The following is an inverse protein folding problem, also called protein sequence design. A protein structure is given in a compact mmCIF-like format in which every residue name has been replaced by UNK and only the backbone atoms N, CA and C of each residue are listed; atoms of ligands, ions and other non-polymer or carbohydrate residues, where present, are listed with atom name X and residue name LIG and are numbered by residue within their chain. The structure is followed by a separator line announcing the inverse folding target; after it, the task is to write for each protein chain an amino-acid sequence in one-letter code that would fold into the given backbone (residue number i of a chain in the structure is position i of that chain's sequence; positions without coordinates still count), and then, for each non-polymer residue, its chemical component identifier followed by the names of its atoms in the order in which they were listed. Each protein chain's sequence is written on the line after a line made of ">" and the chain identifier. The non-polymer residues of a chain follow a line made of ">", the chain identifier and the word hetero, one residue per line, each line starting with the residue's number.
data_IF_824880597443
#
_entry.id   IF_824880597443
#
_cell.length_a   1.000
_cell.length_b   1.000
_cell.length_c   1.000
_cell.angle_alpha   90.00
_cell.angle_beta   90.00
_cell.angle_gamma   90.00
#
_symmetry.space_group_name_H-M   'P 1'
#
loop_
_entity.id
_entity.type
_entity.pdbx_description
1 polymer ?
#
# COMPACT_ATOMS: atom_id res chain seq x y z
N UNK A 1 8.81 35.35 -26.40
CA UNK A 1 7.60 34.37 -26.99
C UNK A 1 7.58 32.77 -26.54
N UNK A 2 6.95 32.76 -25.69
CA UNK A 2 6.71 31.59 -25.03
C UNK A 2 6.02 30.64 -25.92
N UNK A 3 5.92 29.42 -26.59
CA UNK A 3 5.34 28.56 -27.51
C UNK A 3 4.70 27.89 -26.11
N UNK A 4 3.57 27.56 -26.39
CA UNK A 4 2.47 26.89 -25.25
C UNK A 4 3.11 25.65 -25.80
N UNK A 5 3.74 24.55 -25.13
CA UNK A 5 3.68 23.17 -25.54
C UNK A 5 2.45 22.56 -25.31
N UNK A 6 1.57 22.47 -25.95
CA UNK A 6 0.24 21.73 -25.80
C UNK A 6 0.64 19.71 -25.82
N UNK A 7 0.52 19.42 -24.52
CA UNK A 7 0.78 18.52 -24.23
C UNK A 7 -0.43 17.75 -25.34
N UNK A 8 -0.54 15.97 -25.76
CA UNK A 8 -1.24 15.95 -26.39
C UNK A 8 -2.14 14.67 -25.37
N UNK A 9 -2.83 15.19 -25.25
CA UNK A 9 -3.82 14.55 -24.38
C UNK A 9 -3.63 12.91 -24.56
N UNK A 10 -3.29 12.25 -25.31
CA UNK A 10 -2.77 10.88 -25.57
C UNK A 10 -1.58 10.30 -25.07
N UNK A 11 -1.02 11.44 -24.39
CA UNK A 11 0.59 11.44 -23.62
C UNK A 11 0.78 11.60 -22.37
N UNK A 12 -0.66 11.61 -21.70
CA UNK A 12 -0.98 11.79 -19.86
C UNK A 12 -0.33 10.66 -19.91
N UNK A 13 0.59 10.69 -18.48
CA UNK A 13 1.47 9.78 -18.21
C UNK A 13 0.25 8.42 -16.93
N UNK A 14 0.64 7.17 -17.50
CA UNK A 14 0.05 6.52 -16.73
C UNK A 14 0.68 5.73 -15.79
N UNK A 15 0.28 5.32 -14.37
CA UNK A 15 1.19 5.18 -13.07
C UNK A 15 0.81 3.62 -12.96
N UNK A 16 1.44 2.26 -13.24
CA UNK A 16 1.42 1.41 -12.41
C UNK A 16 2.20 1.06 -11.15
N UNK A 17 1.59 1.12 -10.10
CA UNK A 17 2.55 1.25 -8.73
C UNK A 17 2.34 -0.28 -8.17
N UNK A 18 3.46 -1.13 -8.60
CA UNK A 18 3.39 -2.35 -7.94
C UNK A 18 4.16 -2.04 -6.28
N UNK A 19 3.35 -2.48 -5.43
CA UNK A 19 3.40 -2.09 -4.02
C UNK A 19 3.32 -3.29 -2.97
N UNK A 20 4.64 -3.55 -2.75
CA UNK A 20 5.18 -4.35 -2.10
C UNK A 20 4.67 -4.72 -0.05
N UNK A 21 3.82 -4.05 -0.26
CA UNK A 21 3.09 -3.93 1.26
C UNK A 21 1.23 -4.31 0.97
N UNK A 22 0.63 -5.09 1.74
CA UNK A 22 -0.78 -5.60 1.40
C UNK A 22 -1.30 -4.06 2.06
N UNK A 23 -0.99 -2.81 2.74
CA UNK A 23 -1.93 -1.82 3.25
C UNK A 23 -1.31 -1.43 2.57
N UNK A 24 -0.83 -0.85 1.01
CA UNK A 24 -0.43 0.42 0.17
C UNK A 24 -1.21 1.63 -0.37
N UNK A 25 -1.11 2.38 -0.50
CA UNK A 25 -2.46 3.68 -0.99
C UNK A 25 -2.26 4.54 0.23
N UNK A 26 -1.36 4.85 0.93
CA UNK A 26 -1.45 5.18 2.66
C UNK A 26 -1.38 6.85 1.98
N UNK A 27 -0.57 7.34 0.93
CA UNK A 27 -0.35 8.76 0.83
C UNK A 27 -1.44 9.34 -0.44
N UNK A 28 -2.40 8.62 -1.10
CA UNK A 28 -3.32 9.17 -2.01
C UNK A 28 -4.31 8.96 -1.99
N UNK A 29 -5.44 9.92 -2.74
CA UNK A 29 -6.65 9.26 -3.04
C UNK A 29 -7.11 9.39 -4.39
N UNK A 30 -8.35 8.77 -4.59
CA UNK A 30 -8.90 8.93 -6.04
C UNK A 30 -8.00 7.84 -6.90
N UNK A 31 -7.33 7.26 -6.35
CA UNK A 31 -6.28 5.96 -6.93
C UNK A 31 -7.08 4.33 -7.42
N UNK A 32 -7.26 3.79 -8.48
CA UNK A 32 -7.76 2.58 -8.33
C UNK A 32 -6.42 1.59 -7.80
N UNK A 33 -7.17 0.11 -7.28
CA UNK A 33 -6.30 -0.28 -6.36
C UNK A 33 -6.49 -1.83 -6.82
N UNK A 34 -5.70 -2.59 -7.37
CA UNK A 34 -5.88 -4.38 -7.40
C UNK A 34 -5.46 -4.72 -6.31
N UNK A 35 -6.39 -5.46 -5.64
CA UNK A 35 -6.27 -6.68 -4.53
C UNK A 35 -6.11 -8.16 -5.34
N UNK A 36 -6.13 -8.48 -6.47
CA UNK A 36 -6.13 -9.59 -7.48
C UNK A 36 -5.13 -8.85 -8.48
N UNK A 37 -3.97 -9.98 -8.70
CA UNK A 37 -2.98 -9.73 -9.15
C UNK A 37 -3.05 -10.56 -11.11
N UNK A 38 -4.29 -10.35 -11.47
CA UNK A 38 -4.80 -10.58 -13.04
C UNK A 38 -4.14 -8.89 -13.23
N UNK A 39 -3.15 -9.43 -14.17
CA UNK A 39 -2.60 -8.03 -15.07
C UNK A 39 -4.16 -7.46 -16.14
N UNK A 40 -4.84 -7.91 -16.05
CA UNK A 40 -6.11 -7.22 -16.74
C UNK A 40 -6.31 -6.22 -16.24
N UNK A 41 -6.66 -6.64 -15.02
CA UNK A 41 -7.10 -4.77 -13.88
C UNK A 41 -6.73 -3.55 -13.82
N UNK A 42 -4.93 -3.60 -14.06
CA UNK A 42 -4.51 -3.05 -14.14
C UNK A 42 -4.31 -2.56 -15.77
N UNK A 43 -4.40 -2.95 -16.52
CA UNK A 43 -4.23 -2.96 -17.85
C UNK A 43 -5.13 -1.92 -18.26
N UNK A 44 -6.64 -2.25 -17.68
CA UNK A 44 -8.15 -1.77 -17.88
C UNK A 44 -8.15 -0.83 -17.22
N UNK A 45 -7.68 -0.50 -15.79
CA UNK A 45 -7.30 1.10 -15.23
C UNK A 45 -6.70 2.06 -16.37
N UNK A 46 -5.51 1.43 -16.56
CA UNK A 46 -4.13 2.44 -17.39
C UNK A 46 -4.74 2.47 -18.91
N UNK A 47 -5.75 2.08 -19.23
CA UNK A 47 -6.61 2.85 -20.53
C UNK A 47 -6.95 3.85 -20.44
N UNK A 48 -7.44 4.41 -19.35
CA UNK A 48 -7.74 5.76 -19.07
C UNK A 48 -6.08 6.68 -18.94
N UNK A 49 -6.20 8.16 -19.65
CA UNK A 49 -5.17 8.76 -19.51
C UNK A 49 -4.45 9.41 -18.51
N UNK A 50 -3.76 9.41 -17.87
CA UNK A 50 -3.26 10.09 -16.59
C UNK A 50 -3.69 9.50 -15.12
N UNK A 51 -4.54 8.02 -15.57
CA UNK A 51 -4.69 7.07 -14.65
C UNK A 51 -3.65 6.61 -13.67
N UNK A 52 -4.09 6.31 -12.40
CA UNK A 52 -2.82 5.40 -11.30
C UNK A 52 -3.71 4.57 -11.06
N UNK A 53 -2.81 2.83 -10.94
CA UNK A 53 -2.90 1.81 -10.74
C UNK A 53 -2.22 1.27 -10.01
N UNK A 54 -3.11 0.78 -8.58
CA UNK A 54 -1.77 0.33 -7.09
C UNK A 54 -2.44 -1.23 -7.81
N UNK A 55 -1.13 -2.29 -7.77
CA UNK A 55 -1.06 -3.30 -7.59
C UNK A 55 -0.79 -3.84 -6.29
N UNK A 56 -1.32 -4.66 -5.42
CA UNK A 56 -0.67 -5.10 -4.18
C UNK A 56 0.14 -6.21 -4.21
N UNK A 57 1.38 -5.96 -4.43
CA UNK A 57 2.00 -7.34 -4.45
C UNK A 57 2.30 -8.24 -3.30
N UNK A 58 2.48 -7.93 -2.14
CA UNK A 58 2.91 -8.31 -1.17
C UNK A 58 4.11 -8.84 -1.20
N UNK A 59 4.71 -8.85 -2.18
CA UNK A 59 6.29 -9.06 -2.46
C UNK A 59 6.84 -9.60 -1.49
N UNK A 60 6.89 -8.19 -0.47
CA UNK A 60 7.89 -8.64 0.58
C UNK A 60 7.90 -9.68 1.50
N UNK A 61 6.59 -10.52 1.26
CA UNK A 61 6.56 -11.56 2.35
C UNK A 61 6.78 -12.55 1.08
N UNK A 62 7.28 -12.39 -0.02
CA UNK A 62 7.73 -13.59 -0.61
C UNK A 62 9.43 -13.95 -1.00
N UNK A 63 9.85 -15.19 -1.62
CA UNK A 63 11.31 -15.15 -1.96
C UNK A 63 11.42 -14.41 -2.87
N UNK A 64 12.61 -14.02 -3.51
CA UNK A 64 13.06 -12.95 -4.27
C UNK A 64 12.90 -13.44 -5.67
N UNK A 65 12.73 -14.87 -5.66
CA UNK A 65 12.79 -15.13 -7.13
C UNK A 65 11.16 -15.17 -7.20
N UNK A 66 9.87 -15.54 -6.48
CA UNK A 66 8.73 -15.45 -7.07
C UNK A 66 8.59 -14.19 -6.61
N UNK A 67 8.93 -12.99 -5.89
CA UNK A 67 9.10 -11.36 -6.04
C UNK A 67 9.42 -10.81 -7.54
N UNK A 68 10.23 -11.52 -8.11
CA UNK A 68 10.90 -10.70 -9.56
C UNK A 68 10.06 -11.62 -10.28
N UNK A 69 9.08 -12.65 -10.42
CA UNK A 69 8.47 -13.46 -11.38
C UNK A 69 7.18 -13.01 -11.25
N UNK A 70 6.62 -11.98 -10.42
CA UNK A 70 5.40 -11.48 -10.07
C UNK A 70 5.56 -10.01 -11.40
N UNK A 71 6.63 -9.19 -10.34
CA UNK A 71 6.66 -8.16 -11.02
C UNK A 71 7.07 -8.01 -12.57
N UNK A 72 7.40 -9.37 -13.41
CA UNK A 72 7.58 -9.43 -14.29
C UNK A 72 6.09 -9.48 -14.98
N UNK A 73 5.97 -10.46 -14.56
CA UNK A 73 4.41 -11.14 -14.68
C UNK A 73 3.22 -9.94 -15.00
N UNK A 74 3.02 -9.15 -14.27
CA UNK A 74 2.44 -7.57 -14.44
C UNK A 74 2.79 -6.93 -15.48
N UNK A 75 3.78 -6.43 -15.14
CA UNK A 75 4.48 -5.19 -15.96
C UNK A 75 3.99 -6.03 -17.62
N UNK A 76 4.75 -7.02 -18.13
CA UNK A 76 4.31 -7.89 -19.28
C UNK A 76 2.81 -7.88 -19.69
N UNK A 77 2.15 -8.00 -18.81
CA UNK A 77 0.46 -7.51 -19.10
C UNK A 77 -0.14 -6.66 -19.17
N UNK A 78 0.30 -5.31 -18.49
CA UNK A 78 -0.03 -4.16 -19.12
C UNK A 78 0.57 -4.08 -20.11
N UNK A 79 2.20 -4.41 -20.63
CA UNK A 79 2.82 -4.14 -21.81
C UNK A 79 1.97 -4.75 -23.02
N UNK A 80 1.32 -5.81 -23.10
CA UNK A 80 0.68 -6.05 -23.93
C UNK A 80 -0.56 -5.52 -24.48
N UNK A 81 -1.59 -4.48 -24.12
CA UNK A 81 -2.09 -3.41 -23.78
C UNK A 81 -1.56 -2.45 -24.21
N UNK A 82 -1.94 -1.90 -26.30
CA UNK A 82 -1.57 -1.12 -27.01
C UNK A 82 -2.05 0.27 -26.45
N UNK A 83 -2.68 0.43 -25.32
CA UNK A 83 -3.24 1.98 -24.61
C UNK A 83 -2.30 1.96 -23.39
N UNK A 84 -2.25 1.24 -22.61
CA UNK A 84 -1.85 1.34 -21.37
C UNK A 84 -0.66 1.55 -21.19
N UNK A 85 0.48 0.66 -22.22
CA UNK A 85 1.89 1.11 -22.34
C UNK A 85 2.11 2.72 -22.68
N UNK A 86 0.88 3.26 -23.45
CA UNK A 86 1.83 4.47 -23.62
C UNK A 86 1.71 5.51 -22.39
N UNK A 87 2.86 6.23 -22.30
CA UNK A 87 3.33 7.07 -21.47
C UNK A 87 3.08 6.17 -19.93
N UNK A 88 3.30 5.02 -19.86
CA UNK A 88 3.72 4.24 -19.19
C UNK A 88 4.74 4.62 -17.99
N UNK A 89 4.81 4.72 -16.81
CA UNK A 89 5.85 4.91 -15.79
C UNK A 89 5.60 4.33 -14.35
N UNK A 90 6.40 3.01 -14.45
CA UNK A 90 6.60 2.22 -13.40
C UNK A 90 6.79 2.72 -12.17
N UNK A 91 6.81 2.20 -11.10
CA UNK A 91 6.55 2.97 -9.65
C UNK A 91 6.90 1.38 -9.01
N UNK A 92 7.74 0.61 -8.71
CA UNK A 92 8.65 -0.38 -7.52
C UNK A 92 7.86 0.44 -6.35
N UNK A 93 6.76 0.49 -5.40
CA UNK A 93 6.77 1.17 -4.19
C UNK A 93 7.13 -0.35 -3.25
N UNK A 94 8.00 0.45 -2.17
CA UNK A 94 8.32 0.07 -0.79
C UNK A 94 8.20 0.08 0.55
N UNK A 95 9.10 -0.27 1.19
CA UNK A 95 8.80 0.15 2.63
C UNK A 95 9.86 1.54 2.75
N UNK A 96 9.29 2.69 3.54
CA UNK A 96 10.47 3.78 3.87
C UNK A 96 11.54 3.62 4.53
N UNK A 97 11.25 2.21 5.40
CA UNK A 97 13.00 1.96 5.95
C UNK A 97 13.50 0.91 5.72
N UNK A 98 13.82 0.90 3.83
CA UNK A 98 14.83 0.33 3.38
C UNK A 98 14.06 -1.32 2.97
N UNK A 99 13.51 -1.37 3.63
CA UNK A 99 13.36 -3.50 3.65
C UNK A 99 12.61 -3.40 2.33
N UNK A 100 12.82 -5.07 2.03
CA UNK A 100 12.10 -5.33 0.73
C UNK A 100 13.53 -5.72 -0.29
N UNK A 101 12.98 -6.29 -1.57
CA UNK A 101 13.51 -6.91 -2.43
C UNK A 101 13.92 -5.05 -3.77
N UNK A 102 14.98 -4.19 -2.41
CA UNK A 102 15.28 -3.11 -3.43
C UNK A 102 15.82 -3.36 -4.71
N UNK A 103 16.76 -4.19 -4.76
CA UNK A 103 17.67 -4.20 -5.84
C UNK A 103 17.00 -4.73 -7.17
N UNK A 104 16.36 -6.45 -6.69
CA UNK A 104 15.95 -7.45 -7.60
C UNK A 104 14.57 -6.91 -8.29
N UNK A 105 13.65 -6.72 -7.71
CA UNK A 105 12.32 -5.83 -8.40
C UNK A 105 12.17 -4.54 -9.11
N UNK A 106 12.76 -3.68 -8.81
CA UNK A 106 13.08 -2.53 -9.57
C UNK A 106 14.33 -2.89 -11.20
N UNK A 107 15.17 -3.99 -11.08
CA UNK A 107 15.50 -4.65 -12.30
C UNK A 107 15.06 -5.58 -12.82
N UNK A 108 13.68 -6.12 -12.38
CA UNK A 108 12.67 -7.00 -13.09
C UNK A 108 12.01 -6.39 -13.95
N UNK A 109 11.80 -5.19 -13.10
CA UNK A 109 10.67 -4.15 -14.10
C UNK A 109 11.72 -3.83 -15.52
N UNK A 110 12.70 -3.58 -15.01
CA UNK A 110 13.49 -2.89 -16.16
C UNK A 110 14.13 -3.74 -17.37
N UNK A 111 14.25 -5.22 -16.74
CA UNK A 111 14.52 -6.33 -17.47
C UNK A 111 13.29 -6.44 -18.38
N UNK A 112 12.16 -6.43 -17.80
CA UNK A 112 10.94 -6.66 -18.70
C UNK A 112 10.22 -5.58 -19.72
N UNK A 113 10.72 -4.26 -19.17
CA UNK A 113 10.68 -3.42 -20.05
C UNK A 113 11.93 -3.26 -21.64
N UNK A 114 12.92 -3.59 -21.04
CA UNK A 114 13.63 -4.29 -22.11
C UNK A 114 13.44 -4.97 -23.13
N UNK A 115 13.00 -6.13 -23.14
CA UNK A 115 11.93 -7.14 -23.73
C UNK A 115 11.38 -6.68 -24.27
N UNK A 116 10.39 -5.53 -24.40
CA UNK A 116 9.34 -5.02 -24.90
C UNK A 116 9.92 -3.68 -25.88
N UNK A 117 11.11 -4.26 -26.42
CA UNK A 117 12.23 -2.69 -26.59
C UNK A 117 11.90 -1.04 -25.88
N UNK A 118 11.50 -1.01 -24.90
CA UNK A 118 11.77 -0.19 -23.83
C UNK A 118 13.06 -0.16 -22.97
N UNK A 119 13.80 0.97 -23.14
CA UNK A 119 15.31 0.49 -22.28
C UNK A 119 15.15 1.81 -21.43
N UNK A 120 15.13 1.85 -19.91
CA UNK A 120 15.15 2.36 -18.94
C UNK A 120 17.02 3.07 -18.83
N UNK A 121 16.35 4.55 -18.20
CA UNK A 121 17.68 5.21 -18.67
C UNK A 121 17.73 5.25 -16.59
N UNK A 122 17.08 5.22 -16.49
CA UNK A 122 17.62 5.71 -14.82
C UNK A 122 16.45 4.93 -13.70
N UNK A 123 16.89 4.51 -12.41
CA UNK A 123 16.03 4.15 -12.00
C UNK A 123 15.95 5.11 -10.50
N UNK A 124 15.41 5.41 -9.97
CA UNK A 124 15.20 6.61 -8.72
C UNK A 124 15.18 6.10 -7.44
N UNK A 125 15.82 6.44 -6.46
CA UNK A 125 15.27 5.49 -5.14
C UNK A 125 15.22 6.77 -4.00
N UNK A 126 13.70 6.89 -3.79
CA UNK A 126 12.98 7.90 -3.00
C UNK A 126 12.14 7.42 -2.18
N UNK A 127 13.02 6.53 -0.73
CA UNK A 127 12.10 5.94 0.32
C UNK A 127 11.43 6.92 0.83
N UNK A 128 11.16 8.05 1.13
CA UNK A 128 10.61 8.74 2.09
C UNK A 128 8.67 8.49 2.18
N UNK A 129 8.56 8.68 3.31
CA UNK A 129 7.44 8.87 4.00
C UNK A 129 7.06 9.85 5.14
N UNK A 130 7.04 11.29 4.62
CA UNK A 130 6.66 12.50 5.28
C UNK A 130 5.79 12.24 6.66
N UNK A 131 4.43 11.53 6.50
CA UNK A 131 3.52 11.29 7.52
C UNK A 131 4.08 10.28 8.54
N UNK A 132 4.95 9.73 8.03
CA UNK A 132 5.56 9.00 9.15
C UNK A 132 7.14 8.85 9.66
N UNK A 133 7.66 10.31 9.32
CA UNK A 133 9.01 11.05 9.94
C UNK A 133 10.06 10.49 9.18
N UNK A 134 10.02 10.00 7.53
CA UNK A 134 11.00 9.51 7.08
C UNK A 134 10.96 10.45 5.81
N UNK A 135 12.85 10.64 5.85
CA UNK A 135 12.92 11.30 4.76
C UNK A 135 14.96 11.71 4.59
N UNK A 136 15.26 12.42 3.62
CA UNK A 136 16.47 11.79 3.31
C UNK A 136 17.44 12.98 2.64
N UNK A 137 18.26 13.34 3.50
CA UNK A 137 18.89 14.72 3.75
C UNK A 137 21.07 14.54 3.46
N UNK A 138 21.52 14.82 2.57
CA UNK A 138 22.72 14.59 2.44
C UNK A 138 23.09 13.02 2.18
N UNK A 139 22.32 12.24 1.26
CA UNK A 139 22.03 11.20 0.99
C UNK A 139 21.77 10.14 2.20
N UNK A 140 21.57 10.32 3.25
CA UNK A 140 21.88 9.53 4.51
C UNK A 140 19.99 9.49 4.73
N UNK A 141 19.71 8.53 5.08
CA UNK A 141 18.24 8.43 5.25
C UNK A 141 17.40 8.18 6.68
N UNK A 142 16.72 9.08 7.49
CA UNK A 142 16.58 9.26 8.73
C UNK A 142 15.04 8.78 8.73
N UNK A 143 14.75 7.97 9.83
CA UNK A 143 13.35 8.05 11.02
C UNK A 143 12.95 8.58 11.87
N UNK A 144 12.01 9.61 12.18
CA UNK A 144 11.69 9.64 13.36
C UNK A 144 10.95 8.89 14.31
N UNK A 145 11.93 8.50 15.39
CA UNK A 145 11.79 7.60 16.94
C UNK A 145 12.03 7.97 17.92
N UNK A 146 11.14 8.11 18.66
CA UNK A 146 10.65 9.11 20.10
C UNK A 146 10.43 10.94 19.74
N UNK A 147 10.22 10.97 18.45
CA UNK A 147 9.88 13.11 18.17
C UNK A 147 11.43 13.30 17.84
N UNK A 148 12.39 12.51 17.60
CA UNK A 148 13.71 12.56 17.47
C UNK A 148 14.65 12.14 15.96
N UNK A 149 14.96 12.66 14.89
CA UNK A 149 15.39 11.93 13.66
C UNK A 149 16.97 11.31 13.83
N UNK A 150 16.62 9.70 13.62
CA UNK A 150 18.03 8.58 14.04
C UNK A 150 17.88 8.26 11.98
N UNK A 151 19.41 8.35 12.32
CA UNK A 151 19.96 7.13 11.03
C UNK A 151 19.28 6.24 11.05
N UNK A 152 18.78 5.51 9.67
CA UNK A 152 17.66 4.42 9.58
C UNK A 152 18.77 3.35 10.34
N UNK A 153 19.67 2.72 10.13
CA UNK A 153 20.77 1.94 9.97
C UNK A 153 21.10 1.97 11.89
N UNK A 154 20.81 2.95 12.58
CA UNK A 154 20.67 2.61 14.35
C UNK A 154 18.89 2.23 14.86
N UNK A 155 18.24 2.13 13.43
CA UNK A 155 16.85 1.61 14.24
C UNK A 155 16.42 -0.02 14.42
N UNK A 156 15.63 -0.18 14.42
CA UNK A 156 14.89 -1.69 14.83
C UNK A 156 15.00 -2.56 13.57
N UNK A 157 14.92 -1.48 12.28
CA UNK A 157 14.40 -2.03 10.96
C UNK A 157 15.50 -2.56 10.27
N UNK A 158 16.69 -2.04 10.59
CA UNK A 158 17.81 -2.13 9.95
C UNK A 158 18.21 -3.55 10.35
N UNK A 159 18.39 -4.24 11.36
CA UNK A 159 18.02 -5.33 11.98
C UNK A 159 17.15 -6.37 11.54
N UNK A 160 16.09 -6.17 10.68
CA UNK A 160 15.42 -7.11 10.36
C UNK A 160 16.02 -8.46 10.04
N UNK A 161 15.38 -9.59 10.05
CA UNK A 161 16.18 -11.08 10.29
C UNK A 161 16.20 -11.34 8.39
N UNK A 162 15.63 -10.90 7.53
CA UNK A 162 15.14 -11.43 6.20
C UNK A 162 16.58 -9.64 5.71
N UNK A 163 15.95 -8.81 5.52
CA UNK A 163 16.17 -7.41 4.95
C UNK A 163 16.98 -7.06 5.62
N UNK A 164 17.83 -7.14 6.79
CA UNK A 164 19.04 -6.25 7.70
C UNK A 164 19.61 -5.16 6.84
N UNK A 165 20.45 -4.00 7.17
CA UNK A 165 21.30 -3.36 6.88
C UNK A 165 21.97 -2.71 7.25
N UNK A 166 23.19 -2.21 6.89
CA UNK A 166 24.30 -1.98 7.76
C UNK A 166 24.40 0.17 7.53
N UNK A 167 23.91 0.48 6.12
CA UNK A 167 24.31 2.05 5.68
C UNK A 167 23.17 2.91 5.79
N UNK A 168 22.99 3.55 5.96
CA UNK A 168 21.86 4.88 5.88
C UNK A 168 22.37 5.74 5.17
N UNK A 169 23.72 5.86 4.31
CA UNK A 169 23.69 6.83 2.81
C UNK A 169 23.19 6.21 1.84
N UNK A 170 22.52 6.14 0.93
CA UNK A 170 21.54 5.49 0.43
C UNK A 170 22.37 4.91 -0.91
N UNK A 171 23.14 5.18 -1.13
CA UNK A 171 24.61 4.40 -2.41
C UNK A 171 25.69 3.93 -1.71
N UNK A 172 25.74 3.80 -0.12
CA UNK A 172 26.61 2.98 0.26
C UNK A 172 25.59 1.78 0.06
N UNK A 173 24.18 1.90 0.80
CA UNK A 173 23.05 0.83 0.87
C UNK A 173 22.94 0.54 -0.36
N UNK A 174 22.89 0.72 -1.73
CA UNK A 174 22.75 0.11 -2.57
C UNK A 174 23.89 -0.54 -3.40
N UNK A 175 25.11 -0.14 -2.83
CA UNK A 175 26.25 -0.48 -3.00
C UNK A 175 26.35 -2.52 -2.28
N UNK A 176 25.77 -2.10 -0.71
CA UNK A 176 25.55 -3.37 0.22
C UNK A 176 24.70 -4.19 -0.38
N UNK A 177 23.47 -3.61 -0.34
CA UNK A 177 22.28 -4.49 -1.02
C UNK A 177 22.68 -5.11 -2.52
N UNK A 178 23.28 -4.89 -3.31
CA UNK A 178 23.92 -5.13 -4.87
C UNK A 178 25.30 -6.31 -4.57
N UNK A 179 25.60 -6.44 -3.66
CA UNK A 179 26.84 -7.01 -3.10
C UNK A 179 27.92 -6.49 -3.95
N UNK A 180 28.06 -5.04 -4.28
CA UNK A 180 28.93 -4.54 -4.97
C UNK A 180 29.03 -4.62 -6.47
N UNK A 181 27.91 -4.86 -6.94
CA UNK A 181 27.12 -4.77 -8.53
C UNK A 181 27.24 -3.50 -9.05
N UNK A 182 26.60 -2.64 -7.47
CA UNK A 182 26.67 -0.85 -8.09
C UNK A 182 27.01 -0.38 -7.01
N UNK A 183 28.16 0.57 -7.66
CA UNK A 183 29.51 0.96 -6.62
C UNK A 183 28.43 2.43 -6.48
N UNK A 184 28.77 2.53 -4.87
CA UNK A 184 28.42 4.21 -4.83
C UNK A 184 28.90 5.36 -4.91
N UNK A 185 29.89 4.99 -5.77
CA UNK A 185 30.55 6.41 -6.17
C UNK A 185 29.84 6.80 -7.70
N UNK A 186 29.12 5.57 -8.49
CA UNK A 186 28.64 5.61 -9.69
C UNK A 186 27.20 5.92 -9.34
N UNK A 187 26.39 6.00 -8.23
CA UNK A 187 25.20 6.31 -7.89
C UNK A 187 25.23 7.91 -8.06
N UNK A 188 24.22 8.88 -8.89
CA UNK A 188 23.81 9.40 -8.61
C UNK A 188 23.23 10.10 -7.63
N UNK A 189 23.26 11.78 -7.31
CA UNK A 189 22.75 12.23 -6.23
C UNK A 189 21.84 13.51 -6.60
N UNK A 190 20.30 13.72 -6.23
CA UNK A 190 19.94 15.11 -6.11
C UNK A 190 19.73 15.40 -4.78
N UNK A 191 21.02 16.21 -5.07
CA UNK A 191 20.59 17.05 -3.49
C UNK A 191 19.42 18.10 -3.19
N UNK A 192 19.26 18.59 -2.12
CA UNK A 192 18.51 19.67 -1.52
C UNK A 192 18.74 21.01 -2.40
N UNK A 193 20.21 21.20 -2.33
CA UNK A 193 20.16 22.63 -3.12
C UNK A 193 20.21 22.32 -4.78
N UNK A 194 20.08 20.99 -5.80
CA UNK A 194 19.51 20.73 -7.00
C UNK A 194 18.44 21.07 -6.84
N UNK A 195 17.69 20.78 -6.00
CA UNK A 195 16.16 21.07 -5.94
C UNK A 195 15.93 22.36 -5.83
N UNK A 196 15.96 23.21 -4.59
CA UNK A 196 15.35 24.30 -4.27
C UNK A 196 16.28 25.50 -4.42
N UNK A 197 17.22 25.62 -5.09
CA UNK A 197 18.29 26.61 -5.82
C UNK A 197 17.88 26.07 -6.79
N UNK A 198 18.37 25.01 -7.46
CA UNK A 198 18.35 24.74 -9.00
C UNK A 198 17.49 24.69 -10.02
N UNK A 199 16.04 23.99 -8.94
CA UNK A 199 14.89 23.62 -9.48
C UNK A 199 14.49 22.97 -10.47
N UNK A 200 13.82 22.10 -10.63
CA UNK A 200 13.08 21.73 -11.98
C UNK A 200 14.17 21.59 -13.42
N UNK A 201 14.90 22.74 -13.80
CA UNK A 201 15.85 22.97 -14.86
C UNK A 201 17.12 21.74 -14.35
N UNK A 202 17.42 22.23 -13.35
CA UNK A 202 18.73 21.48 -12.50
C UNK A 202 18.90 20.18 -11.82
N UNK A 203 17.51 19.46 -11.78
CA UNK A 203 16.71 18.28 -11.79
C UNK A 203 16.71 17.39 -13.16
N UNK A 204 16.30 17.98 -13.85
CA UNK A 204 16.09 17.74 -15.18
C UNK A 204 17.58 17.33 -16.17
N UNK A 205 18.68 18.26 -15.58
CA UNK A 205 19.83 18.25 -16.21
C UNK A 205 20.49 16.95 -15.62
N UNK A 206 20.36 16.71 -14.57
CA UNK A 206 20.98 15.64 -13.77
C UNK A 206 20.53 14.54 -14.27
N UNK A 207 18.93 13.96 -14.20
CA UNK A 207 18.76 13.15 -14.84
C UNK A 207 18.46 12.74 -16.50
N UNK A 208 18.91 13.95 -16.95
CA UNK A 208 18.91 13.87 -18.64
C UNK A 208 20.55 13.15 -18.80
N UNK A 209 21.26 13.17 -17.82
CA UNK A 209 23.02 12.51 -17.79
C UNK A 209 22.83 10.63 -17.71
N UNK A 210 22.02 10.61 -17.03
CA UNK A 210 21.44 9.04 -17.05
C UNK A 210 21.53 8.15 -18.11
N UNK A 211 22.05 6.76 -18.17
CA UNK A 211 22.01 5.93 -18.81
C UNK A 211 22.25 4.77 -18.71
N UNK A 212 21.45 3.82 -19.20
CA UNK A 212 22.12 2.08 -19.08
C UNK A 212 21.39 1.74 -17.29
N UNK A 213 19.86 2.33 -16.55
CA UNK A 213 19.33 1.83 -15.95
C UNK A 213 20.57 2.19 -14.76
N UNK A 214 21.09 3.56 -14.21
CA UNK A 214 21.55 4.59 -13.86
C UNK A 214 20.91 4.51 -12.45
N UNK A 215 21.27 4.37 -11.67
CA UNK A 215 20.69 4.57 -9.97
C UNK A 215 21.26 5.86 -9.60
N UNK A 216 19.82 6.58 -8.96
CA UNK A 216 19.74 8.14 -8.26
C UNK A 216 19.28 8.02 -7.58
N UNK A 217 20.04 8.32 -6.24
CA UNK A 217 19.05 8.83 -4.85
C UNK A 217 18.53 10.51 -4.85
N UNK A 218 17.57 10.43 -4.41
CA UNK A 218 16.64 11.32 -4.49
C UNK A 218 16.58 11.82 -3.05
N UNK A 219 17.47 13.28 -2.32
CA UNK A 219 16.96 13.71 -1.17
C UNK A 219 15.53 14.81 -0.92
N UNK A 220 14.65 14.08 0.05
CA UNK A 220 13.18 15.50 0.41
C UNK A 220 13.31 15.03 1.70
N UNK A 221 12.82 16.35 2.51
CA UNK A 221 12.38 16.61 4.08
C UNK A 221 11.29 17.40 3.63
N UNK A 222 10.17 17.25 2.64
CA UNK A 222 8.72 17.89 2.39
C UNK A 222 8.42 17.83 0.92
N UNK A 223 7.00 17.79 0.63
CA UNK A 223 6.76 17.64 -0.52
C UNK A 223 6.72 18.04 -1.61
N UNK A 224 7.32 19.56 -1.14
CA UNK A 224 7.76 20.73 -2.62
C UNK A 224 9.23 19.95 -3.08
N UNK A 225 10.07 19.44 -2.35
CA UNK A 225 11.39 18.83 -2.78
C UNK A 225 10.69 17.72 -4.07
N UNK A 226 10.07 17.00 -3.81
CA UNK A 226 8.99 15.79 -4.40
C UNK A 226 8.29 16.08 -5.45
N UNK A 227 7.56 17.37 -5.50
CA UNK A 227 7.27 18.04 -6.51
C UNK A 227 7.85 18.21 -7.48
N UNK A 228 9.23 19.14 -7.15
CA UNK A 228 10.15 19.77 -8.36
C UNK A 228 10.81 18.23 -9.11
N UNK A 229 10.98 17.23 -8.14
CA UNK A 229 11.52 16.06 -8.65
C UNK A 229 10.40 15.15 -9.73
N UNK A 230 9.74 15.20 -9.06
CA UNK A 230 8.40 14.57 -10.28
C UNK A 230 7.90 15.19 -11.49
N UNK A 231 8.07 16.86 -11.25
CA UNK A 231 7.90 17.57 -12.69
C UNK A 231 9.39 16.99 -14.19
N UNK A 232 10.00 17.33 -12.77
CA UNK A 232 11.42 17.13 -13.83
C UNK A 232 11.52 15.74 -14.72
N UNK A 233 10.46 14.45 -13.97
CA UNK A 233 10.56 13.33 -14.29
C UNK A 233 10.06 13.32 -15.42
N UNK A 234 8.59 13.99 -15.56
CA UNK A 234 7.60 14.35 -16.49
C UNK A 234 8.41 15.12 -17.47
N UNK A 235 9.26 15.64 -17.53
CA UNK A 235 9.61 16.50 -18.75
C UNK A 235 10.47 15.75 -19.44
N UNK A 236 11.51 15.04 -18.46
CA UNK A 236 12.16 14.00 -19.33
C UNK A 236 11.41 12.33 -20.11
N UNK A 237 10.39 12.26 -19.61
CA UNK A 237 9.49 11.44 -20.32
C UNK A 237 8.48 11.59 -21.74
N UNK A 238 8.61 13.05 -21.38
CA UNK A 238 7.79 14.21 -22.69
C UNK A 238 9.12 14.08 -23.72
N UNK A 239 10.15 14.30 -23.00
CA UNK A 239 11.49 14.02 -24.35
C UNK A 239 11.90 12.65 -24.48
N UNK A 240 11.00 11.70 -24.38
CA UNK A 240 11.07 10.31 -24.47
C UNK A 240 11.94 9.03 -24.05
N UNK A 241 12.15 9.84 -22.86
CA UNK A 241 12.93 9.35 -21.73
C UNK A 241 12.49 8.05 -20.82
N UNK A 242 12.93 7.05 -20.25
CA UNK A 242 12.17 6.08 -19.43
C UNK A 242 12.84 5.61 -18.35
N UNK A 243 11.87 6.47 -17.35
CA UNK A 243 12.59 6.13 -15.81
C UNK A 243 11.68 5.05 -14.75
N UNK A 244 11.86 4.62 -14.27
CA UNK A 244 11.69 3.43 -12.88
C UNK A 244 11.51 4.55 -11.71
N UNK A 245 10.97 4.37 -10.90
CA UNK A 245 10.68 5.08 -9.77
C UNK A 245 10.88 3.59 -8.12
N UNK A 246 11.79 3.70 -7.41
CA UNK A 246 11.82 2.59 -6.32
C UNK A 246 11.56 3.68 -5.23
N UNK A 247 10.16 3.82 -4.59
CA UNK A 247 10.04 5.02 -3.92
C UNK A 247 8.81 4.11 -2.46
N UNK A 248 9.39 5.24 -1.28
CA UNK A 248 8.23 4.95 0.15
C UNK A 248 6.75 5.82 -0.64
N UNK A 249 6.05 5.66 0.34
CA UNK A 249 4.51 6.47 -0.06
C UNK A 249 4.15 7.63 -0.69
N UNK A 250 5.34 8.62 0.25
CA UNK A 250 5.36 10.00 -0.17
C UNK A 250 5.00 10.10 -1.64
N UNK A 251 6.41 9.60 -2.03
CA UNK A 251 6.77 10.01 -3.65
C UNK A 251 5.71 9.64 -4.73
N UNK A 252 4.76 8.82 -4.03
CA UNK A 252 3.52 8.41 -5.28
C UNK A 252 2.68 9.46 -5.66
N UNK A 253 2.52 10.60 -4.76
CA UNK A 253 1.75 11.32 -4.54
C UNK A 253 1.94 12.47 -5.57
N UNK A 254 3.32 12.86 -6.02
CA UNK A 254 3.64 14.35 -6.43
C UNK A 254 3.77 13.39 -7.78
N UNK A 255 4.08 12.12 -8.07
CA UNK A 255 3.78 11.64 -9.39
C UNK A 255 2.64 11.16 -9.96
N UNK A 256 1.68 10.92 -9.12
CA UNK A 256 0.19 11.33 -9.73
C UNK A 256 -0.42 12.56 -9.30
N UNK A 257 0.49 13.91 -9.62
CA UNK A 257 -0.52 15.20 -9.71
C UNK A 257 -1.33 15.67 -8.20
N UNK A 258 -1.04 14.86 -7.51
CA UNK A 258 -1.86 15.18 -6.39
C UNK A 258 -1.56 16.33 -5.41
N UNK A 259 -2.67 17.35 -4.63
CA UNK A 259 -1.72 18.44 -4.09
C UNK A 259 -2.15 17.61 -2.56
N UNK A 260 -2.58 16.80 -2.36
CA UNK A 260 -2.83 16.77 -0.75
C UNK A 260 -3.33 15.17 -0.65
N UNK A 261 -3.60 14.96 0.66
CA UNK A 261 -3.96 13.75 1.23
C UNK A 261 -5.38 14.16 1.68
N UNK A 262 -6.90 13.78 1.31
CA UNK A 262 -8.12 14.56 1.53
C UNK A 262 -8.92 13.25 3.26
N UNK A 263 -8.88 14.33 3.92
CA UNK A 263 -9.30 13.94 5.11
C UNK A 263 -10.98 13.11 4.77
N UNK A 264 -10.95 11.80 5.29
CA UNK A 264 -12.34 11.28 5.05
C UNK A 264 -13.41 11.43 6.50
N UNK A 265 -14.27 12.57 6.06
CA UNK A 265 -15.34 12.73 7.35
C UNK A 265 -16.43 12.19 6.93
N UNK A 266 -17.88 11.95 7.80
CA UNK A 266 -18.91 11.07 7.63
C UNK A 266 -19.80 11.42 5.96
N UNK A 267 -19.65 13.01 6.02
CA UNK A 267 -20.46 13.48 4.91
C UNK A 267 -19.77 13.17 3.49
N UNK A 268 -18.79 12.67 3.77
CA UNK A 268 -17.61 11.76 2.35
C UNK A 268 -17.56 10.95 2.10
N UNK A 269 -18.39 10.17 3.13
CA UNK A 269 -18.83 8.28 3.07
C UNK A 269 -19.80 8.01 2.52
N UNK A 270 -19.75 7.54 1.09
CA UNK A 270 -20.95 7.17 0.55
C UNK A 270 -21.53 5.27 1.07
N UNK A 271 -22.41 5.30 1.49
CA UNK A 271 -23.04 4.12 1.56
C UNK A 271 -24.46 3.72 0.71
N UNK A 272 -24.32 3.14 -0.12
CA UNK A 272 -24.66 2.47 -1.61
C UNK A 272 -26.19 1.97 -0.86
N UNK A 273 -27.34 2.26 -1.36
CA UNK A 273 -28.43 1.95 -1.25
C UNK A 273 -28.52 0.11 -1.24
N UNK A 274 -29.58 -0.09 0.06
CA UNK A 274 -30.12 -1.63 -0.09
C UNK A 274 -28.96 -2.73 0.57
N UNK A 275 -27.80 -1.37 1.34
CA UNK A 275 -27.44 -2.00 2.64
C UNK A 275 -27.72 -2.25 3.99
N UNK A 276 -27.62 -2.74 4.91
CA UNK A 276 -27.83 -2.97 5.66
C UNK A 276 -27.98 -1.46 7.13
N UNK A 277 -27.88 -0.85 7.80
CA UNK A 277 -27.70 0.10 8.86
C UNK A 277 -26.38 -0.03 9.61
N UNK A 278 -25.86 -1.55 9.71
CA UNK A 278 -24.99 -1.56 10.42
C UNK A 278 -23.59 -2.13 9.66
N UNK A 279 -22.34 -2.35 10.43
CA UNK A 279 -21.34 -2.70 10.03
C UNK A 279 -20.62 -3.60 10.39
N UNK A 280 -19.54 -4.31 9.85
CA UNK A 280 -18.14 -5.33 10.85
C UNK A 280 -17.07 -4.58 11.11
N UNK A 281 -16.49 -4.96 11.95
CA UNK A 281 -15.39 -4.79 12.84
C UNK A 281 -14.96 -6.03 12.54
N UNK A 282 -13.51 -6.21 11.94
CA UNK A 282 -12.94 -7.81 11.99
C UNK A 282 -11.16 -7.10 12.21
N UNK A 283 -10.88 -8.18 13.58
CA UNK A 283 -9.88 -8.00 13.89
C UNK A 283 -9.00 -9.61 14.53
N UNK A 284 -8.25 -9.10 13.31
CA UNK A 284 -7.25 -10.85 13.47
C UNK A 284 -5.81 -10.55 13.59
N UNK A 285 -5.24 -8.98 14.09
CA UNK A 285 -4.41 -9.29 14.67
C UNK A 285 -3.80 -9.52 15.87
N UNK A 286 -2.65 -9.59 16.24
CA UNK A 286 -2.09 -9.79 17.67
C UNK A 286 -0.86 -8.66 18.23
N UNK A 287 -0.98 -8.09 17.59
CA UNK A 287 -0.22 -6.46 17.82
C UNK A 287 -0.65 -5.92 19.34
N UNK A 288 0.28 -4.99 19.72
CA UNK A 288 -0.71 -4.70 21.33
C UNK A 288 -1.10 -3.88 21.04
N UNK A 289 -0.80 -2.90 19.79
CA UNK A 289 -1.49 -1.48 19.81
C UNK A 289 -3.14 -2.03 19.46
N UNK A 290 -3.24 -2.96 18.57
CA UNK A 290 -4.22 -3.56 18.12
C UNK A 290 -5.20 -3.74 19.32
N UNK A 291 -4.48 -4.88 19.96
CA UNK A 291 -5.49 -5.22 21.69
C UNK A 291 -5.91 -3.85 22.40
N UNK A 292 -5.57 -3.08 22.06
CA UNK A 292 -5.48 -1.59 22.92
C UNK A 292 -6.59 -0.99 22.09
N UNK A 293 -6.59 -0.92 21.06
CA UNK A 293 -7.86 -0.92 20.62
C UNK A 293 -8.97 -1.46 19.92
N UNK A 294 -8.86 -2.23 20.44
CA UNK A 294 -10.08 -3.49 20.71
C UNK A 294 -10.26 -2.63 22.01
N UNK A 295 -9.45 -3.41 22.94
CA UNK A 295 -10.34 -2.93 24.19
C UNK A 295 -11.10 -1.02 24.39
N UNK A 296 -10.56 -0.36 23.55
CA UNK A 296 -11.32 0.72 23.56
C UNK A 296 -12.47 0.86 22.72
N UNK A 297 -12.85 -0.12 21.39
CA UNK A 297 -14.10 -0.47 21.20
C UNK A 297 -14.77 -1.15 22.01
N UNK A 298 -14.50 -2.16 22.52
CA UNK A 298 -14.94 -2.63 23.80
C UNK A 298 -15.76 -1.85 25.04
N UNK A 299 -14.83 -0.78 25.47
CA UNK A 299 -15.10 0.14 26.24
C UNK A 299 -15.94 0.84 26.08
N UNK A 300 -16.47 1.32 24.83
CA UNK A 300 -17.22 2.12 24.17
C UNK A 300 -18.97 1.52 24.43
N UNK A 301 -18.54 -0.05 24.21
CA UNK A 301 -19.80 -0.62 24.23
C UNK A 301 -21.04 -0.39 23.03
N UNK A 302 -19.89 -0.17 21.88
CA UNK A 302 -21.43 0.21 21.01
C UNK A 302 -21.57 -0.50 19.72
N UNK A 303 -20.47 -1.59 19.99
CA UNK A 303 -20.51 -3.10 19.08
C UNK A 303 -20.96 -4.01 19.91
N UNK A 304 -21.32 -5.22 18.92
CA UNK A 304 -21.74 -6.16 19.81
C UNK A 304 -20.34 -7.62 20.10
N UNK A 305 -19.92 -8.20 20.38
CA UNK A 305 -18.75 -8.34 20.45
C UNK A 305 -18.66 -10.17 20.09
N UNK A 306 -18.35 -10.55 19.13
CA UNK A 306 -18.43 -12.08 18.57
C UNK A 306 -16.53 -12.60 18.90
N UNK A 307 -16.57 -13.54 19.26
CA UNK A 307 -14.99 -14.04 19.55
C UNK A 307 -14.99 -15.19 18.77
N UNK A 308 -14.28 -15.28 17.89
CA UNK A 308 -13.51 -16.41 17.01
C UNK A 308 -12.28 -17.33 17.30
N UNK A 309 -12.89 -18.33 18.25
CA UNK A 309 -12.70 -19.18 19.19
C UNK A 309 -11.00 -20.15 18.74
N UNK A 310 -10.12 -19.39 18.95
CA UNK A 310 -9.00 -20.12 18.00
C UNK A 310 -8.51 -21.55 18.16
N UNK A 311 -8.82 -22.10 19.70
CA UNK A 311 -8.89 -23.43 19.98
C UNK A 311 -9.67 -24.51 18.96
N UNK A 312 -10.91 -23.84 18.62
CA UNK A 312 -12.12 -24.15 18.08
C UNK A 312 -11.62 -24.83 16.73
N UNK A 313 -10.97 -23.91 15.94
CA UNK A 313 -10.55 -23.44 14.73
C UNK A 313 -9.57 -24.68 14.51
N UNK A 314 -9.25 -25.87 15.60
CA UNK A 314 -7.88 -26.81 15.22
C UNK A 314 -8.24 -27.88 16.00
N UNK A 315 -9.55 -28.15 15.93
CA UNK A 315 -10.22 -29.17 16.38
C UNK A 315 -11.22 -29.69 15.13
N UNK A 316 -11.89 -31.13 15.58
CA UNK A 316 -13.13 -31.01 15.00
C UNK A 316 -14.59 -30.13 14.65
N UNK A 317 -14.38 -29.50 16.05
CA UNK A 317 -15.55 -28.29 15.86
C UNK A 317 -15.64 -27.02 15.06
N UNK A 318 -14.31 -27.19 14.07
CA UNK A 318 -14.20 -25.92 13.30
C UNK A 318 -14.91 -25.39 12.56
N UNK A 319 -15.64 -26.44 11.70
CA UNK A 319 -16.91 -25.70 10.71
C UNK A 319 -18.11 -25.59 11.64
N UNK A 320 -18.93 -26.20 12.91
CA UNK A 320 -19.47 -26.05 13.28
C UNK A 320 -19.33 -24.46 13.75
N UNK A 321 -17.66 -24.03 14.58
CA UNK A 321 -17.84 -23.18 14.98
C UNK A 321 -17.68 -21.79 14.46
N UNK A 322 -17.72 -22.26 12.94
CA UNK A 322 -17.46 -21.17 11.88
C UNK A 322 -18.52 -20.67 11.38
N UNK A 323 -19.80 -21.46 11.30
CA UNK A 323 -21.14 -21.79 10.95
C UNK A 323 -21.79 -20.99 12.37
N UNK A 324 -21.58 -20.95 13.99
CA UNK A 324 -22.32 -21.02 14.44
C UNK A 324 -21.39 -18.89 14.42
N UNK A 325 -20.63 -18.66 14.44
CA UNK A 325 -19.31 -17.44 14.37
C UNK A 325 -20.29 -17.06 13.54
N UNK A 326 -20.87 -16.95 12.32
CA UNK A 326 -21.13 -16.69 10.98
C UNK A 326 -22.74 -16.09 11.16
N UNK A 327 -23.42 -17.00 12.05
CA UNK A 327 -24.57 -17.30 12.12
C UNK A 327 -25.04 -15.94 13.02
N UNK A 328 -24.04 -16.03 14.35
CA UNK A 328 -24.54 -15.31 14.68
C UNK A 328 -24.05 -13.59 14.68
N UNK A 329 -22.75 -13.49 13.53
CA UNK A 329 -22.61 -11.98 12.97
C UNK A 329 -23.75 -11.62 12.06
N UNK A 330 -24.30 -12.67 11.55
CA UNK A 330 -25.65 -12.13 10.57
C UNK A 330 -26.99 -11.53 11.23
N UNK A 331 -27.18 -12.15 12.50
CA UNK A 331 -28.18 -11.70 12.86
C UNK A 331 -27.94 -10.56 13.97
N UNK A 332 -26.82 -10.33 14.34
CA UNK A 332 -26.04 -9.54 14.77
C UNK A 332 -26.42 -7.91 14.32
N UNK A 333 -25.69 -7.94 12.99
CA UNK A 333 -25.66 -7.27 11.80
C UNK A 333 -26.99 -6.85 11.49
N UNK A 334 -27.72 -7.09 12.14
CA UNK A 334 -29.64 -6.34 11.76
C UNK A 334 -29.95 -5.70 12.30
N UNK A 335 -29.15 -5.67 13.44
CA UNK A 335 -30.03 -4.68 14.47
C UNK A 335 -28.80 -3.91 15.33
N UNK A 336 -27.44 -4.06 14.84
CA UNK A 336 -26.48 -3.46 15.92
C UNK A 336 -25.47 -3.73 14.81
N UNK A 337 -24.05 -2.73 14.96
CA UNK A 337 -22.45 -3.02 14.59
C UNK A 337 -21.85 -4.39 15.32
N UNK A 338 -20.81 -4.65 14.95
CA UNK A 338 -20.55 -6.31 15.29
C UNK A 338 -19.18 -5.96 14.95
N UNK A 339 -18.00 -6.61 16.22
CA UNK A 339 -16.93 -6.69 15.69
C UNK A 339 -16.89 -8.01 16.20
N UNK A 340 -16.05 -9.23 15.05
CA UNK A 340 -15.43 -10.10 14.93
C UNK A 340 -14.03 -9.98 15.33
N UNK A 341 -13.51 -11.31 16.10
CA UNK A 341 -12.10 -10.53 16.72
C UNK A 341 -11.63 -12.15 17.07
N UNK A 342 -10.51 -12.66 16.79
CA UNK A 342 -9.67 -14.13 17.43
C UNK A 342 -9.54 -13.82 18.76
N UNK A 343 -9.30 -15.15 19.13
CA UNK A 343 -9.09 -14.70 20.70
C UNK A 343 -7.68 -14.60 21.15
N UNK A 344 -7.55 -13.43 22.23
CA UNK A 344 -6.37 -12.58 22.58
C UNK A 344 -5.38 -13.32 22.77
N UNK A 345 -5.20 -14.67 23.65
CA UNK A 345 -4.04 -15.36 23.81
C UNK A 345 -3.54 -16.10 22.83
N UNK A 346 -2.31 -15.89 22.47
CA UNK A 346 -2.09 -16.24 20.96
C UNK A 346 -1.39 -17.94 21.02
N UNK A 347 -1.88 -18.68 20.59
CA UNK A 347 -1.53 -19.98 19.93
C UNK A 347 -0.73 -20.44 19.74
N UNK A 348 0.53 -20.73 19.80
CA UNK A 348 1.55 -21.05 18.97
C UNK A 348 2.84 -22.15 19.80
N UNK A 349 3.42 -22.59 18.87
CA UNK A 349 4.31 -23.81 19.42
C UNK A 349 5.81 -23.60 19.11
N UNK A 350 6.38 -24.71 19.81
CA UNK A 350 7.63 -24.42 19.42
C UNK A 350 8.67 -25.10 18.57
N UNK A 351 7.65 -25.26 17.49
CA UNK A 351 8.02 -25.67 16.26
C UNK A 351 7.81 -24.37 15.51
N UNK A 352 8.63 -23.79 14.36
CA UNK A 352 8.02 -22.11 13.99
C UNK A 352 7.02 -22.53 13.10
N UNK A 353 7.31 -23.86 12.15
CA UNK A 353 6.59 -24.22 10.66
C UNK A 353 4.91 -24.82 11.16
N UNK A 354 5.07 -25.17 12.43
CA UNK A 354 3.29 -25.72 13.08
C UNK A 354 2.68 -24.10 13.27
N UNK A 355 3.57 -23.22 14.15
CA UNK A 355 3.01 -22.05 14.45
C UNK A 355 2.95 -21.25 13.47
N UNK A 356 3.04 -20.98 12.27
CA UNK A 356 2.91 -20.47 10.92
C UNK A 356 1.57 -21.10 10.47
N UNK A 357 1.51 -22.83 10.69
CA UNK A 357 0.21 -23.89 10.13
C UNK A 357 -1.30 -22.97 10.79
N UNK A 358 -0.57 -22.35 12.27
CA UNK A 358 -1.51 -21.91 13.01
C UNK A 358 -2.40 -20.78 12.41
N UNK A 359 -1.57 -20.18 12.54
CA UNK A 359 -1.52 -18.94 12.29
C UNK A 359 -2.36 -18.43 10.88
N UNK A 360 -1.85 -19.35 9.77
CA UNK A 360 -2.72 -19.21 8.50
C UNK A 360 -4.01 -19.92 8.34
N UNK A 361 -3.94 -21.26 9.45
CA UNK A 361 -5.51 -21.51 9.81
C UNK A 361 -6.54 -20.81 10.45
N UNK A 362 -5.92 -19.64 10.98
CA UNK A 362 -6.74 -18.78 11.77
C UNK A 362 -7.22 -17.97 10.67
N UNK A 363 -6.27 -17.20 10.00
CA UNK A 363 -6.35 -16.38 8.83
C UNK A 363 -7.53 -16.42 7.90
N UNK A 364 -7.35 -18.47 7.35
CA UNK A 364 -8.51 -18.77 6.61
C UNK A 364 -10.07 -18.62 7.39
N UNK A 365 -10.00 -18.59 8.88
CA UNK A 365 -11.10 -18.93 9.38
C UNK A 365 -11.64 -17.40 9.16
N UNK A 366 -10.93 -16.55 9.67
CA UNK A 366 -11.41 -15.21 9.30
C UNK A 366 -12.00 -14.72 8.23
N UNK A 367 -11.21 -14.75 7.09
CA UNK A 367 -11.78 -14.80 5.62
C UNK A 367 -13.21 -15.97 5.40
N UNK A 368 -13.14 -17.30 6.34
CA UNK A 368 -14.51 -17.89 5.75
C UNK A 368 -15.36 -17.64 6.55
N UNK A 369 -15.49 -16.75 7.69
CA UNK A 369 -16.71 -16.03 8.42
C UNK A 369 -16.96 -14.93 7.51
N UNK A 370 -15.82 -13.95 7.15
CA UNK A 370 -16.57 -13.07 6.14
C UNK A 370 -17.12 -13.04 5.28
N UNK A 371 -16.83 -13.81 4.44
CA UNK A 371 -17.23 -14.53 2.95
C UNK A 371 -19.04 -15.23 3.26
N UNK A 372 -19.31 -16.16 4.81
CA UNK A 372 -20.43 -16.00 5.02
C UNK A 372 -21.26 -15.28 5.08
N UNK A 373 -20.77 -13.76 5.97
CA UNK A 373 -21.09 -12.88 6.24
C UNK A 373 -21.87 -11.61 5.17
N UNK A 374 -21.20 -12.11 4.24
CA UNK A 374 -20.68 -10.62 3.18
C UNK A 374 -22.28 -10.68 2.14
N UNK A 375 -22.99 -11.86 2.60
CA UNK A 375 -24.22 -11.72 1.60
C UNK A 375 -25.40 -11.02 2.27
N UNK A 376 -25.45 -10.86 4.08
CA UNK A 376 -26.27 -10.02 4.36
C UNK A 376 -26.16 -8.56 3.74
N UNK A 377 -25.04 -7.89 3.22
CA UNK A 377 -24.53 -7.10 2.61
C UNK A 377 -24.55 -5.84 3.97
N UNK A 378 -23.56 -5.44 4.61
CA UNK A 378 -23.04 -4.84 5.80
C UNK A 378 -23.05 -3.71 5.50
N UNK A 379 -23.38 -2.57 6.31
CA UNK A 379 -22.99 -0.93 5.13
C UNK A 379 -21.74 -0.75 5.37
N UNK A 380 -20.70 -0.97 6.01
CA UNK A 380 -19.46 -1.11 5.76
C UNK A 380 -18.50 -2.31 6.29
N UNK A 381 -17.34 -2.32 6.30
CA UNK A 381 -16.52 -3.09 6.97
C UNK A 381 -15.23 -2.66 7.36
N UNK A 382 -14.61 -2.85 8.39
CA UNK A 382 -13.55 -2.48 9.23
C UNK A 382 -12.36 -3.87 8.79
N UNK A 383 -11.37 -4.02 8.48
CA UNK A 383 -10.19 -4.84 9.07
C UNK A 383 -9.40 -4.11 9.19
N UNK A 384 -8.81 -5.20 10.42
CA UNK A 384 -7.83 -4.57 10.97
C UNK A 384 -6.18 -5.55 11.59
N UNK A 385 -4.94 -5.10 11.26
CA UNK A 385 -3.83 -5.61 10.79
C UNK A 385 -3.59 -5.67 9.26
N UNK A 386 -2.19 -6.03 8.70
CA UNK A 386 -2.13 -5.60 7.22
C UNK A 386 -2.30 -6.89 6.40
N UNK A 387 -1.76 -7.73 6.87
CA UNK A 387 -2.08 -9.25 6.41
C UNK A 387 -4.12 -9.42 6.01
N UNK A 388 -4.95 -9.58 7.90
CA UNK A 388 -6.16 -9.32 7.77
C UNK A 388 -6.59 -8.38 6.51
N UNK A 389 -6.49 -7.34 6.35
CA UNK A 389 -7.12 -6.42 5.71
C UNK A 389 -7.21 -6.86 3.98
N UNK A 390 -5.66 -7.52 3.84
CA UNK A 390 -5.24 -7.99 2.09
C UNK A 390 -6.37 -9.17 2.54
N UNK A 391 -6.38 -10.12 3.21
CA UNK A 391 -7.31 -11.45 3.16
C UNK A 391 -8.79 -11.07 3.02
N UNK A 392 -8.92 -10.17 3.97
CA UNK A 392 -10.07 -10.16 4.08
C UNK A 392 -11.15 -9.11 3.06
N UNK A 393 -10.55 -8.34 2.26
CA UNK A 393 -10.82 -8.09 0.88
C UNK A 393 -10.87 -8.67 -0.14
N UNK A 394 -9.45 -9.76 -0.11
CA UNK A 394 -9.55 -10.34 -1.08
C UNK A 394 -10.56 -11.33 -1.68
N UNK A 395 -10.35 -12.21 -0.88
CA UNK A 395 -10.34 -13.78 -0.18
C UNK A 395 -11.62 -13.85 0.49
N UNK A 396 -11.87 -12.94 1.18
CA UNK A 396 -13.52 -12.81 2.08
C UNK A 396 -14.51 -12.02 1.42
N UNK A 397 -14.33 -10.78 1.10
CA UNK A 397 -15.33 -9.61 0.26
C UNK A 397 -15.10 -10.17 -1.65
N UNK A 398 -14.08 -10.64 -1.81
CA UNK A 398 -13.49 -10.89 -3.05
C UNK A 398 -13.96 -9.77 -3.61
N UNK A 399 -13.09 -8.55 -3.36
CA UNK A 399 -12.72 -7.79 -4.12
C UNK A 399 -11.63 -7.82 -5.10
N UNK A 400 -11.44 -7.50 -6.36
CA UNK A 400 -10.49 -7.64 -7.40
C UNK A 400 -9.92 -6.69 -7.31
N UNK A 401 -10.56 -5.17 -7.57
CA UNK A 401 -10.25 -3.55 -7.65
C UNK A 401 -11.34 -3.33 -6.61
N UNK A 402 -10.59 -1.79 -5.94
CA UNK A 402 -11.35 -0.83 -5.52
C UNK A 402 -10.87 0.66 -5.89
N UNK A 403 -11.42 1.51 -5.11
CA UNK A 403 -11.14 3.19 -5.64
C UNK A 403 -10.69 3.55 -3.67
N UNK A 404 -9.60 4.27 -3.93
CA UNK A 404 -9.36 4.88 -2.81
C UNK A 404 -9.92 6.18 -2.46
N UNK A 405 -10.88 6.09 -1.60
CA UNK A 405 -11.78 7.62 -1.43
C UNK A 405 -11.43 8.79 -0.74
N UNK A 406 -10.13 8.36 0.33
CA UNK A 406 -8.69 9.12 0.86
C UNK A 406 -8.46 7.99 2.21
N UNK A 407 -7.98 9.28 3.66
CA UNK A 407 -7.96 8.89 4.19
C UNK A 407 -8.68 9.64 5.24
N UNK A 408 -8.73 8.53 6.95
CA UNK A 408 -9.08 9.05 8.14
C UNK A 408 -8.13 10.09 9.31
N UNK A 409 -7.00 9.52 8.63
CA UNK A 409 -5.94 10.77 9.18
C UNK A 409 -4.80 10.52 7.79
N UNK A 410 -4.01 11.91 7.62
CA UNK A 410 -3.01 12.10 6.20
C UNK A 410 -1.96 10.77 6.63
N UNK A 411 -2.00 10.13 5.27
CA UNK A 411 -1.06 8.77 5.08
C UNK A 411 -1.39 7.78 6.22
N UNK A 412 -2.46 7.54 6.97
CA UNK A 412 -3.26 6.69 7.70
C UNK A 412 -4.15 5.95 7.32
N UNK A 413 -4.78 5.08 7.73
CA UNK A 413 -5.71 4.29 7.80
C UNK A 413 -6.88 4.72 6.54
N UNK A 414 -7.12 3.91 4.93
CA UNK A 414 -7.15 4.07 3.76
C UNK A 414 -8.77 3.64 3.81
N UNK A 415 -9.49 4.57 3.29
CA UNK A 415 -10.81 4.25 2.71
C UNK A 415 -10.87 3.71 1.46
N UNK A 416 -11.61 2.28 1.10
CA UNK A 416 -11.58 2.21 -0.22
C UNK A 416 -13.29 1.82 -0.70
N UNK A 417 -13.50 2.11 -1.89
CA UNK A 417 -14.69 1.72 -2.16
C UNK A 417 -14.83 0.48 -3.48
N UNK A 418 -15.48 -0.59 -3.21
CA UNK A 418 -15.32 -1.80 -3.90
C UNK A 418 -15.45 -1.55 -5.74
N UNK A 419 -14.67 -2.01 -6.14
CA UNK A 419 -15.30 -0.89 -8.31
C UNK A 419 -15.43 -2.39 -8.53
N UNK A 420 -14.74 -3.39 -8.51
CA UNK A 420 -14.79 -4.94 -8.87
C UNK A 420 -14.98 -6.07 -7.48
N UNK A 421 -15.99 -6.54 -7.46
CA UNK A 421 -16.31 -7.67 -6.71
C UNK A 421 -17.79 -8.15 -7.14
N UNK A 422 -18.27 -9.01 -5.77
CA UNK A 422 -19.49 -9.88 -6.25
C UNK A 422 -20.50 -8.42 -5.91
N UNK A 423 -21.82 -8.89 -6.53
CA UNK A 423 -22.75 -7.90 -6.17
C UNK A 423 -22.96 -7.67 -5.36
N UNK A 424 -22.61 -8.49 -3.89
CA UNK A 424 -23.41 -8.03 -2.53
C UNK A 424 -22.48 -6.66 -1.60
N UNK A 425 -21.52 -6.99 -2.45
CA UNK A 425 -19.95 -6.06 -2.02
C UNK A 425 -19.97 -4.82 -2.94
N UNK A 426 -20.25 -4.88 -3.90
CA UNK A 426 -20.29 -3.59 -4.80
C UNK A 426 -20.39 -2.08 -4.37
N UNK A 427 -19.30 -1.54 -4.41
CA UNK A 427 -19.26 -0.04 -3.82
C UNK A 427 -19.86 0.38 -2.43
N UNK A 428 -19.50 -1.15 -1.90
CA UNK A 428 -19.13 -0.99 -0.03
C UNK A 428 -18.06 -0.33 0.37
N UNK A 429 -18.14 0.63 1.34
CA UNK A 429 -16.94 1.04 1.75
C UNK A 429 -16.43 -0.27 2.96
N UNK A 430 -15.18 -0.30 2.46
CA UNK A 430 -14.15 -0.69 3.25
C UNK A 430 -12.85 -0.01 3.59
N UNK A 431 -12.58 -0.45 5.40
CA UNK A 431 -11.40 0.42 5.31
C UNK A 431 -9.49 -0.70 6.04
N UNK A 432 -8.96 -0.32 5.39
CA UNK A 432 -7.52 -0.95 5.37
C UNK A 432 -7.18 -0.24 6.71
N UNK A 433 -7.32 -1.37 7.82
CA UNK A 433 -6.32 -0.70 9.53
C UNK A 433 -5.69 -1.37 9.46
N UNK A 434 -4.09 -0.72 9.24
CA UNK A 434 -3.20 -1.41 9.68
C UNK A 434 -2.49 -1.48 11.05
N UNK A 435 -2.31 -2.83 11.98
CA UNK A 435 -2.19 -2.82 13.12
C UNK A 435 -1.26 -2.23 13.58
N UNK A 436 -0.69 -1.17 13.64
CA UNK A 436 0.34 -0.80 14.25
C UNK A 436 0.23 0.85 14.41
N UNK A 437 -1.06 1.32 13.55
CA UNK A 437 -1.34 2.89 13.27
C UNK A 437 -2.64 3.52 14.40
N UNK A 438 -2.37 4.33 14.20
CA UNK A 438 -3.16 5.45 14.95
C UNK A 438 -2.95 5.54 16.56
N UNK A 439 -3.63 6.18 17.00
CA UNK A 439 -3.95 6.13 18.40
C UNK A 439 -4.89 5.12 18.95
N UNK A 440 -5.09 5.16 20.94
CA UNK A 440 -5.41 4.02 21.19
C UNK A 440 -7.15 3.47 20.96
N UNK A 441 -7.58 5.54 20.43
CA UNK A 441 -8.81 6.23 20.55
C UNK A 441 -9.30 5.50 19.01
N UNK A 442 -7.97 5.46 18.35
CA UNK A 442 -8.43 5.39 16.84
C UNK A 442 -9.70 4.80 15.89
N UNK A 443 -9.01 3.23 16.35
CA UNK A 443 -10.50 2.25 15.90
C UNK A 443 -11.43 2.83 16.25
N UNK A 444 -12.07 2.81 16.91
CA UNK A 444 -13.12 3.68 18.25
C UNK A 444 -13.85 4.48 17.16
N UNK A 445 -12.95 5.52 16.68
CA UNK A 445 -13.28 6.62 15.78
C UNK A 445 -13.59 6.87 14.58
N UNK A 446 -12.88 5.85 13.83
CA UNK A 446 -13.16 5.25 12.28
C UNK A 446 -14.84 4.73 12.76
N UNK A 447 -15.36 3.91 13.41
CA UNK A 447 -15.86 2.93 13.56
C UNK A 447 -17.15 4.10 14.12
N UNK A 448 -17.19 5.15 14.35
CA UNK A 448 -18.04 6.36 14.97
C UNK A 448 -18.37 7.22 13.88
N UNK A 449 -17.50 7.19 12.85
CA UNK A 449 -17.29 8.20 11.68
C UNK A 449 -18.60 7.66 10.27
N UNK A 450 -17.96 6.34 10.48
CA UNK A 450 -18.74 5.02 9.58
C UNK A 450 -20.18 5.04 9.59
N UNK A 451 -20.62 4.96 11.04
CA UNK A 451 -21.94 5.17 11.52
C UNK A 451 -22.84 6.06 11.67
N UNK A 452 -21.75 7.23 11.94
CA UNK A 452 -22.16 9.02 11.36
C UNK A 452 -22.66 8.60 9.91
N UNK A 453 -21.90 8.48 9.02
CA UNK A 453 -22.45 8.51 7.50
C UNK A 453 -23.69 7.43 7.45
N UNK A 454 -23.57 6.18 8.13
CA UNK A 454 -25.02 5.46 7.67
C UNK A 454 -26.35 6.43 8.44
N UNK A 455 -26.07 7.17 9.58
CA UNK A 455 -27.59 7.69 10.05
C UNK A 455 -27.65 9.11 8.84
N UNK A 456 -26.71 9.73 8.31
CA UNK A 456 -26.62 10.96 7.39
C UNK A 456 -27.34 10.27 5.89
N UNK A 457 -27.39 9.22 5.48
CA UNK A 457 -28.14 8.50 4.59
C UNK A 457 -29.61 8.39 4.62
#
# INVERSE_FOLDING_TARGET
>A
VTVPVTVSENAARRLLVLDDDPTGSQCVAQVDVAFDLDPAIPAEVLAEPGSTCFVLTNTRALEEAEAVSLNRSLVAGVLADSVARQGLHVVSRSDSTLRGHVIAEPLAIAEELAAHDVEVDAILLVPAMLEAGRFTEGDVHYAVVDGEPRRVEDTDFARDATFGFSHSDLREFLEERSWGAIRAADVLSIGLDDIRTGGVRRVHEILAGARGRRWVVVNATEYSDMEVVAEAVAHLEADGRTLITRCGPSFVRPLAKQSGAEVVGPDSITIPEGRLDHGLVVVGSHVGLTTTQLRAVQERGTLVEVELHVPSLLDERREQHLADVAGQVRETLRREDCVVYTSRDLVSTDDPSESLAIARSVSDAVVDVVRRVRTVRPAWVVAKGGITSHEVAANGLGIRRARVEGQFWPGQVSLFSAQEAPEEVMGMPYVVFPGNVGGEQALADVVDRLTAAVAAR
#
